data_IF_563245598273
#
_entry.id   IF_563245598273
#
_cell.length_a   1.000
_cell.length_b   1.000
_cell.length_c   1.000
_cell.angle_alpha   90.00
_cell.angle_beta   90.00
_cell.angle_gamma   90.00
#
_symmetry.space_group_name_H-M   'P 1'
#
loop_
_entity.id
_entity.type
_entity.pdbx_description
1 polymer ?
#
# COMPACT_ATOMS: atom_id res chain seq x y z
N UNK A 1 -22.89 22.00 -46.03
CA UNK A 1 -22.00 22.39 -46.97
C UNK A 1 -20.68 23.63 -46.34
N UNK A 2 -19.50 22.73 -46.87
CA UNK A 2 -18.24 23.25 -46.35
C UNK A 2 -17.61 24.54 -47.24
N UNK A 3 -16.94 25.66 -46.43
CA UNK A 3 -15.66 26.40 -47.06
C UNK A 3 -14.87 27.20 -45.95
N UNK A 4 -13.84 26.56 -45.14
CA UNK A 4 -12.22 26.92 -45.57
C UNK A 4 -12.00 28.28 -45.13
N UNK A 5 -10.79 28.17 -44.16
CA UNK A 5 -9.95 28.24 -44.21
C UNK A 5 -9.24 30.20 -43.90
N UNK A 6 -8.43 30.79 -42.80
CA UNK A 6 -7.37 31.21 -42.54
C UNK A 6 -7.05 32.57 -43.09
N UNK A 7 -6.41 33.72 -41.99
CA UNK A 7 -5.62 34.20 -41.86
C UNK A 7 -4.73 35.20 -40.77
N UNK A 8 -3.71 34.91 -40.23
CA UNK A 8 -2.94 35.29 -39.64
C UNK A 8 -2.84 37.34 -39.57
N UNK A 9 -2.21 37.30 -38.19
CA UNK A 9 -1.64 38.56 -37.73
C UNK A 9 -1.00 38.66 -36.28
N UNK A 10 0.33 38.06 -35.77
CA UNK A 10 1.04 39.10 -34.76
C UNK A 10 1.61 40.37 -35.43
N UNK A 11 2.03 40.95 -34.54
CA UNK A 11 2.86 41.37 -33.47
C UNK A 11 3.16 42.88 -32.86
N UNK A 12 3.33 42.58 -31.52
CA UNK A 12 4.47 43.88 -31.33
C UNK A 12 5.08 43.43 -29.85
N UNK A 13 6.36 43.62 -29.81
CA UNK A 13 7.02 43.43 -28.20
C UNK A 13 6.94 44.75 -27.65
N UNK A 14 7.16 44.46 -26.63
CA UNK A 14 7.68 45.51 -25.38
C UNK A 14 9.17 44.74 -24.11
N UNK A 15 10.41 44.85 -24.10
CA UNK A 15 11.11 44.26 -23.22
C UNK A 15 11.59 44.32 -21.98
N UNK A 16 11.75 43.63 -21.21
CA UNK A 16 12.80 43.05 -20.01
C UNK A 16 12.68 44.15 -18.78
N UNK A 17 12.22 43.07 -17.86
CA UNK A 17 13.42 43.34 -16.77
C UNK A 17 13.22 41.94 -15.52
N UNK A 18 14.29 41.17 -15.73
CA UNK A 18 14.25 39.76 -14.64
C UNK A 18 14.98 40.23 -12.90
N UNK A 19 14.77 39.04 -12.68
CA UNK A 19 15.37 37.63 -12.70
C UNK A 19 14.59 36.53 -11.70
N UNK A 20 14.51 35.51 -12.15
CA UNK A 20 14.99 34.03 -11.58
C UNK A 20 14.73 33.49 -10.17
N UNK A 21 14.27 31.89 -10.05
CA UNK A 21 14.45 31.06 -10.97
C UNK A 21 13.62 30.16 -10.41
N UNK A 22 13.16 28.76 -11.37
CA UNK A 22 12.50 27.84 -10.81
C UNK A 22 10.86 27.57 -11.57
N UNK A 23 10.79 26.02 -12.02
CA UNK A 23 11.18 25.31 -13.18
C UNK A 23 10.34 24.65 -14.03
N UNK A 24 11.11 24.44 -14.69
CA UNK A 24 10.96 24.13 -16.16
C UNK A 24 10.30 22.45 -16.00
N UNK A 25 8.91 22.30 -16.32
CA UNK A 25 8.76 21.22 -16.65
C UNK A 25 8.95 21.04 -17.99
N UNK A 26 9.37 20.36 -18.56
CA UNK A 26 9.85 19.43 -19.59
C UNK A 26 9.00 18.38 -19.70
N UNK A 27 8.10 18.34 -20.90
CA UNK A 27 6.99 17.47 -21.59
C UNK A 27 8.38 16.78 -21.75
N UNK A 28 8.41 15.25 -22.31
CA UNK A 28 9.11 14.15 -22.61
C UNK A 28 7.73 13.76 -23.69
N UNK A 29 7.64 14.17 -25.04
CA UNK A 29 6.99 12.94 -25.47
C UNK A 29 8.04 11.72 -26.24
N UNK A 30 6.81 10.38 -26.32
CA UNK A 30 7.33 9.19 -26.43
C UNK A 30 7.59 8.60 -28.16
N UNK A 31 8.70 8.42 -28.26
CA UNK A 31 9.72 7.96 -29.30
C UNK A 31 11.10 7.85 -29.36
N UNK A 32 11.48 6.77 -28.12
CA UNK A 32 12.72 6.38 -28.47
C UNK A 32 12.78 4.80 -27.55
N UNK A 33 12.09 3.96 -28.90
CA UNK A 33 12.03 2.06 -28.31
C UNK A 33 13.42 1.40 -28.87
N UNK A 34 14.06 1.22 -28.17
CA UNK A 34 14.99 0.20 -28.93
C UNK A 34 15.99 -0.01 -27.50
N UNK A 35 16.33 -1.24 -26.77
CA UNK A 35 16.03 -2.62 -26.61
C UNK A 35 16.34 -3.33 -25.35
N UNK A 36 15.86 -4.72 -24.92
CA UNK A 36 15.24 -4.90 -23.79
C UNK A 36 16.95 -5.37 -23.15
N UNK A 37 17.45 -4.76 -22.19
CA UNK A 37 18.18 -5.81 -21.45
C UNK A 37 17.01 -6.18 -20.54
N UNK A 38 17.92 -7.99 -20.46
CA UNK A 38 17.31 -8.69 -19.26
C UNK A 38 17.90 -7.80 -17.95
N UNK A 39 17.04 -8.04 -16.57
CA UNK A 39 17.32 -7.93 -15.75
C UNK A 39 18.14 -6.71 -14.89
N UNK A 40 17.51 -5.68 -14.84
CA UNK A 40 17.83 -4.78 -13.10
C UNK A 40 15.34 -4.41 -12.90
N UNK A 41 15.78 -5.47 -12.06
CA UNK A 41 14.76 -5.63 -10.82
C UNK A 41 15.01 -3.82 -10.30
N UNK A 42 13.92 -2.94 -10.23
CA UNK A 42 13.84 -2.12 -9.46
C UNK A 42 13.46 -2.25 -8.06
N UNK A 43 14.33 -2.19 -6.73
CA UNK A 43 13.48 -2.12 -5.46
C UNK A 43 13.59 -0.73 -5.22
N UNK A 44 12.40 -0.08 -4.46
CA UNK A 44 11.92 1.03 -3.93
C UNK A 44 11.93 0.69 -2.52
N UNK A 45 13.06 1.02 -1.61
CA UNK A 45 12.97 1.06 0.12
C UNK A 45 13.14 2.16 0.34
N UNK A 46 11.78 3.08 0.88
CA UNK A 46 11.77 4.31 1.61
C UNK A 46 11.69 3.74 3.33
N UNK A 47 12.84 4.30 4.27
CA UNK A 47 12.37 4.03 5.46
C UNK A 47 12.81 5.73 5.64
N UNK A 48 10.86 6.13 6.59
CA UNK A 48 10.77 7.44 7.02
C UNK A 48 10.69 7.63 8.42
N UNK A 49 11.72 8.28 9.21
CA UNK A 49 11.49 8.76 10.81
C UNK A 49 10.61 9.25 10.85
N UNK A 50 10.18 10.61 10.25
CA UNK A 50 9.21 11.47 10.77
C UNK A 50 8.24 12.41 9.70
N UNK A 51 7.70 12.67 10.00
CA UNK A 51 6.66 13.38 8.73
C UNK A 51 7.07 14.63 8.13
N UNK A 52 8.34 15.14 8.77
CA UNK A 52 8.98 15.81 8.01
C UNK A 52 10.35 15.82 8.43
N UNK A 53 11.14 14.51 8.33
CA UNK A 53 12.33 14.13 8.73
C UNK A 53 12.74 13.73 7.14
N UNK A 54 13.92 13.73 6.64
CA UNK A 54 14.34 12.98 5.96
C UNK A 54 14.64 11.52 5.62
N UNK A 55 13.20 11.21 5.13
CA UNK A 55 13.67 9.67 4.95
C UNK A 55 14.71 9.07 4.01
N UNK A 56 15.27 8.16 4.37
CA UNK A 56 16.06 7.22 3.85
C UNK A 56 15.39 6.32 2.90
N UNK A 57 16.10 7.13 1.44
CA UNK A 57 15.11 6.59 0.11
C UNK A 57 16.22 5.83 -0.60
N UNK A 58 16.39 4.51 -1.05
CA UNK A 58 17.07 3.97 -1.56
C UNK A 58 15.99 3.29 -3.00
N UNK A 59 16.59 4.16 -3.86
CA UNK A 59 16.19 3.51 -5.73
C UNK A 59 16.82 3.17 -6.25
N UNK A 60 18.18 2.83 -5.71
CA UNK A 60 19.51 2.29 -6.90
C UNK A 60 20.39 1.47 -6.43
N UNK A 61 20.47 1.88 -5.03
CA UNK A 61 22.10 1.37 -4.64
C UNK A 61 21.75 -0.43 -4.46
N UNK A 62 23.06 -0.88 -4.57
CA UNK A 62 23.12 -2.38 -4.52
C UNK A 62 22.19 -3.02 -3.53
N UNK A 63 21.78 -3.83 -3.79
CA UNK A 63 20.73 -4.73 -2.91
C UNK A 63 21.53 -4.96 -1.36
N UNK A 64 22.60 -5.28 -1.57
CA UNK A 64 23.58 -6.00 -0.91
C UNK A 64 24.13 -4.74 0.54
N UNK A 65 23.59 -3.01 -0.10
CA UNK A 65 24.06 -1.97 0.25
C UNK A 65 22.82 -1.77 1.40
N UNK A 66 21.61 -2.40 0.93
CA UNK A 66 20.63 -1.99 1.12
C UNK A 66 20.21 -2.38 2.61
N UNK A 67 20.36 -3.81 2.53
CA UNK A 67 20.99 -4.96 3.61
C UNK A 67 21.65 -4.33 4.58
N UNK A 68 22.86 -3.87 4.49
CA UNK A 68 23.64 -3.35 5.15
C UNK A 68 23.34 -2.31 6.19
N UNK A 69 22.07 -1.42 5.29
CA UNK A 69 22.13 -0.27 6.06
C UNK A 69 20.62 -0.79 6.90
N UNK A 70 19.78 -1.57 6.30
CA UNK A 70 18.82 -1.88 6.74
C UNK A 70 19.17 -2.78 8.52
N UNK A 71 20.50 -3.32 8.40
CA UNK A 71 20.66 -4.17 9.58
C UNK A 71 21.21 -2.81 10.65
N UNK A 72 22.07 -1.74 9.89
CA UNK A 72 22.35 -0.77 11.08
C UNK A 72 21.58 -0.43 11.61
N UNK A 73 20.38 0.27 10.93
CA UNK A 73 19.15 1.10 11.52
C UNK A 73 18.71 0.19 12.62
N UNK A 74 18.83 -1.18 12.24
CA UNK A 74 17.62 -2.21 13.46
C UNK A 74 18.87 -2.97 14.16
N UNK A 75 19.99 -2.54 14.54
CA UNK A 75 21.10 -2.85 15.47
C UNK A 75 21.38 -1.74 16.81
N UNK A 76 20.04 -0.34 16.25
CA UNK A 76 19.71 0.02 17.67
C UNK A 76 18.72 -0.03 17.81
N UNK A 77 18.39 -0.72 18.98
CA UNK A 77 17.24 -0.92 19.70
C UNK A 77 16.32 0.17 20.31
N UNK A 78 16.97 1.43 20.29
CA UNK A 78 15.81 2.72 20.16
C UNK A 78 15.46 3.17 19.39
N UNK A 79 15.60 2.64 17.72
CA UNK A 79 15.01 3.10 16.84
C UNK A 79 13.88 2.66 16.22
N UNK A 80 12.88 3.55 16.49
CA UNK A 80 11.18 3.05 16.10
C UNK A 80 11.45 3.80 14.62
N UNK A 81 11.05 2.77 13.67
CA UNK A 81 11.13 4.17 12.07
C UNK A 81 9.15 3.43 12.11
N UNK A 82 9.10 5.01 11.80
CA UNK A 82 7.55 5.29 12.12
C UNK A 82 7.07 4.77 10.29
N UNK A 83 7.43 5.15 9.34
CA UNK A 83 7.11 3.80 8.29
C UNK A 83 8.18 3.55 7.43
N UNK A 84 7.87 2.17 6.96
CA UNK A 84 8.33 1.31 5.96
C UNK A 84 7.91 1.63 5.20
N UNK A 85 8.45 1.64 3.66
CA UNK A 85 7.81 1.54 2.46
C UNK A 85 8.55 0.98 2.16
N UNK A 86 7.95 -0.53 1.61
CA UNK A 86 8.88 -1.66 0.74
C UNK A 86 8.04 -1.72 -0.81
N UNK A 87 8.91 -1.59 -1.76
CA UNK A 87 8.80 -1.62 -3.42
C UNK A 87 9.11 -2.18 -4.17
N UNK A 88 9.10 -3.23 -4.84
CA UNK A 88 9.38 -4.00 -5.70
C UNK A 88 8.85 -3.76 -7.42
N UNK A 89 9.61 -3.53 -7.96
CA UNK A 89 9.09 -3.76 -9.43
C UNK A 89 9.45 -5.00 -10.12
N UNK A 90 8.97 -6.08 -9.18
CA UNK A 90 9.13 -7.52 -9.64
C UNK A 90 9.26 -8.33 -8.41
N UNK A 91 9.65 -9.73 -8.51
CA UNK A 91 9.65 -10.41 -7.45
C UNK A 91 10.81 -10.63 -6.58
N UNK A 92 10.72 -9.89 -5.54
CA UNK A 92 11.19 -9.67 -4.10
C UNK A 92 12.17 -10.63 -3.50
N UNK A 93 11.68 -12.18 -3.46
CA UNK A 93 12.34 -13.65 -3.05
C UNK A 93 13.42 -13.42 -2.55
N UNK A 94 14.47 -13.03 -4.07
CA UNK A 94 16.22 -13.45 -3.30
C UNK A 94 16.54 -11.94 -2.66
N UNK A 95 15.94 -10.81 -2.68
CA UNK A 95 16.35 -9.37 -1.35
C UNK A 95 15.68 -9.77 -0.66
N UNK A 96 14.76 -10.89 -0.16
CA UNK A 96 14.36 -11.72 1.06
C UNK A 96 15.40 -12.33 1.91
N UNK A 97 15.38 -13.88 0.31
CA UNK A 97 16.75 -14.51 0.96
C UNK A 97 17.29 -14.36 1.59
N UNK A 98 18.40 -13.18 0.84
CA UNK A 98 19.62 -12.72 1.22
C UNK A 98 19.29 -11.49 2.10
N UNK A 99 18.20 -10.83 2.61
CA UNK A 99 18.03 -10.39 4.04
C UNK A 99 18.09 -11.22 5.17
N UNK A 100 17.48 -12.68 5.00
CA UNK A 100 17.33 -12.78 5.78
C UNK A 100 18.01 -13.67 6.87
N UNK A 101 19.18 -14.45 5.58
CA UNK A 101 20.64 -14.86 5.89
C UNK A 101 21.14 -13.73 6.50
N UNK A 102 21.09 -12.57 6.61
CA UNK A 102 21.87 -11.48 7.40
C UNK A 102 21.29 -10.98 8.48
N UNK A 103 19.91 -10.32 8.57
CA UNK A 103 19.58 -10.36 9.68
C UNK A 103 19.56 -10.59 11.02
N UNK A 104 19.81 -12.49 10.96
CA UNK A 104 19.37 -13.04 12.54
C UNK A 104 18.44 -12.90 12.93
N UNK A 105 18.59 -13.23 14.36
CA UNK A 105 17.20 -12.82 15.46
C UNK A 105 16.74 -11.20 15.60
N UNK A 106 17.46 -10.56 14.63
CA UNK A 106 16.52 -9.03 14.73
C UNK A 106 15.27 -8.94 14.30
N UNK A 107 14.20 -8.34 15.24
CA UNK A 107 13.43 -7.46 14.62
C UNK A 107 12.93 -6.31 14.81
N UNK A 108 12.28 -6.13 13.91
CA UNK A 108 12.46 -4.54 12.89
C UNK A 108 10.72 -3.74 13.71
N UNK A 109 11.30 -2.72 14.26
CA UNK A 109 10.33 -2.08 15.00
C UNK A 109 9.79 -0.90 14.26
N UNK A 110 8.62 -1.46 13.47
CA UNK A 110 8.04 -0.41 12.54
C UNK A 110 6.61 -0.18 13.01
N UNK A 111 5.94 0.93 12.99
CA UNK A 111 5.35 1.60 13.04
C UNK A 111 3.95 0.95 11.94
N UNK A 112 4.52 1.39 10.69
CA UNK A 112 3.63 1.06 9.45
C UNK A 112 4.73 0.92 8.74
N UNK A 113 3.90 -0.58 7.78
CA UNK A 113 4.67 -1.12 6.53
C UNK A 113 3.50 -0.35 5.79
N UNK A 114 4.16 -0.37 4.73
CA UNK A 114 3.68 -0.50 3.28
C UNK A 114 4.70 -1.16 2.37
N UNK A 115 4.23 -2.04 2.04
CA UNK A 115 4.36 -3.44 1.03
C UNK A 115 3.92 -3.41 -0.43
N UNK A 116 4.48 -2.99 -1.25
CA UNK A 116 4.06 -2.98 -2.85
C UNK A 116 5.00 -3.73 -3.55
N UNK A 117 4.49 -4.50 -4.73
CA UNK A 117 5.22 -5.60 -5.95
C UNK A 117 4.64 -5.76 -6.70
N UNK A 118 5.01 -5.81 -7.95
CA UNK A 118 4.64 -6.10 -9.28
C UNK A 118 4.28 -7.66 -9.37
N UNK A 119 5.34 -8.63 -8.73
CA UNK A 119 5.11 -9.99 -8.92
C UNK A 119 5.89 -10.21 -7.35
N UNK A 120 5.01 -11.67 -7.05
CA UNK A 120 5.22 -11.64 -5.67
C UNK A 120 5.05 -13.74 -5.84
N UNK A 121 5.95 -14.46 -5.20
CA UNK A 121 6.03 -15.14 -5.24
C UNK A 121 5.35 -16.62 -5.88
N UNK A 122 6.60 -17.28 -7.33
CA UNK A 122 6.12 -18.18 -7.62
C UNK A 122 6.39 -19.76 -7.41
N UNK A 123 6.76 -19.88 -6.14
CA UNK A 123 7.02 -21.59 -5.79
C UNK A 123 7.08 -20.83 -3.70
N UNK A 124 6.86 -22.34 -3.53
CA UNK A 124 6.81 -22.84 -1.82
C UNK A 124 7.70 -21.74 -1.24
N UNK A 125 9.08 -21.86 -1.74
CA UNK A 125 10.20 -21.44 -0.84
C UNK A 125 10.14 -19.64 -1.00
N UNK A 126 9.85 -19.18 -2.01
CA UNK A 126 9.63 -18.06 -2.12
C UNK A 126 8.42 -17.48 -1.47
N UNK A 127 7.09 -18.22 -1.23
CA UNK A 127 6.22 -17.73 -0.18
C UNK A 127 6.60 -17.48 1.38
N UNK A 128 7.44 -18.81 1.75
CA UNK A 128 8.40 -19.05 2.83
C UNK A 128 8.79 -17.83 2.99
N UNK A 129 9.88 -17.51 2.47
CA UNK A 129 10.76 -16.12 2.38
C UNK A 129 9.83 -14.86 2.50
N UNK A 130 8.66 -14.63 1.94
CA UNK A 130 7.77 -13.78 2.12
C UNK A 130 7.49 -13.25 3.36
N UNK A 131 6.60 -14.49 3.99
CA UNK A 131 6.03 -14.48 5.42
C UNK A 131 7.18 -14.59 6.63
N UNK A 132 8.52 -15.25 6.39
CA UNK A 132 9.78 -14.96 7.31
C UNK A 132 10.09 -13.48 7.06
N UNK A 133 10.14 -12.81 6.54
CA UNK A 133 9.92 -11.22 6.13
C UNK A 133 9.36 -10.38 6.93
N UNK A 134 7.88 -11.15 6.89
CA UNK A 134 6.88 -10.19 7.77
C UNK A 134 7.24 -10.23 9.09
N UNK A 135 7.38 -11.98 9.36
CA UNK A 135 7.82 -11.92 10.82
C UNK A 135 9.02 -11.46 11.48
N UNK A 136 9.79 -10.55 10.52
CA UNK A 136 10.53 -10.30 10.92
C UNK A 136 10.00 -9.22 11.83
N UNK A 137 8.95 -8.60 11.39
CA UNK A 137 8.47 -7.28 12.23
C UNK A 137 8.10 -7.40 13.57
N UNK A 138 8.13 -6.78 14.44
CA UNK A 138 7.54 -6.35 15.72
C UNK A 138 6.44 -6.15 16.03
N UNK A 139 5.37 -6.98 16.55
CA UNK A 139 3.82 -7.22 16.96
C UNK A 139 3.67 -6.15 17.60
N UNK A 140 4.37 -5.53 18.44
CA UNK A 140 4.15 -4.62 19.56
C UNK A 140 4.22 -3.20 18.79
N UNK A 141 4.91 -3.18 18.02
CA UNK A 141 4.91 -1.62 17.25
C UNK A 141 3.89 -1.55 16.07
N UNK A 142 4.15 -2.83 15.37
CA UNK A 142 3.47 -2.88 13.76
C UNK A 142 2.05 -2.92 14.37
N UNK A 143 1.30 -1.68 13.91
CA UNK A 143 0.04 -1.22 14.09
C UNK A 143 -0.63 -0.95 13.66
N UNK A 144 0.02 -0.68 11.94
CA UNK A 144 0.00 -0.27 10.42
C UNK A 144 -0.38 -1.40 9.16
N UNK A 145 -0.43 -1.60 8.24
CA UNK A 145 0.18 -2.51 7.29
C UNK A 145 -1.13 -1.76 5.99
N UNK A 146 -0.47 -1.73 4.62
CA UNK A 146 -0.83 -1.35 3.25
C UNK A 146 -0.16 -2.51 2.36
N UNK A 147 -0.77 -3.53 1.90
CA UNK A 147 -0.61 -4.56 1.29
C UNK A 147 -0.95 -3.80 -0.36
N UNK A 148 -0.27 -3.69 -1.09
CA UNK A 148 -0.48 -3.62 -2.71
C UNK A 148 0.31 -4.21 -2.99
N UNK A 149 0.01 -5.93 -3.69
CA UNK A 149 0.25 -7.02 -4.17
C UNK A 149 -1.21 -7.85 -4.60
N UNK A 150 -1.11 -8.16 -5.51
CA UNK A 150 -2.43 -9.45 -5.82
C UNK A 150 -1.94 -10.85 -5.76
N UNK A 151 -1.92 -11.29 -4.13
CA UNK A 151 -1.58 -12.71 -3.86
C UNK A 151 -2.38 -13.28 -2.69
N UNK A 152 -4.06 -13.40 -3.31
CA UNK A 152 -4.67 -14.41 -2.21
C UNK A 152 -4.15 -15.33 -0.85
N UNK A 153 -3.44 -16.34 -1.71
CA UNK A 153 -2.95 -17.47 -0.68
C UNK A 153 -1.42 -16.35 0.59
N UNK A 154 -0.78 -15.25 -0.01
CA UNK A 154 -0.14 -15.15 0.64
C UNK A 154 -0.74 -14.19 1.95
N UNK A 155 -1.71 -13.36 1.65
CA UNK A 155 -2.41 -12.94 2.25
C UNK A 155 -3.05 -13.40 3.56
N UNK A 156 -3.61 -14.64 3.15
CA UNK A 156 -4.39 -15.63 3.54
C UNK A 156 -3.08 -15.74 5.14
N UNK A 157 -1.93 -16.40 4.66
CA UNK A 157 -0.95 -16.77 5.88
C UNK A 157 -0.79 -16.02 6.15
N UNK A 158 -0.37 -14.44 5.90
CA UNK A 158 0.16 -13.34 6.48
C UNK A 158 -1.14 -13.16 7.80
N UNK A 159 -2.34 -13.41 7.41
CA UNK A 159 -3.35 -12.87 8.44
C UNK A 159 -3.21 -14.21 9.47
N UNK A 160 -2.75 -15.12 9.60
CA UNK A 160 -2.64 -16.31 10.54
C UNK A 160 -1.90 -15.78 11.57
N UNK A 161 -0.70 -14.79 10.84
CA UNK A 161 0.46 -13.94 12.10
C UNK A 161 0.03 -13.52 13.25
N UNK A 162 0.84 -13.24 14.19
CA UNK A 162 0.95 -12.47 15.66
C UNK A 162 1.36 -11.20 14.55
N UNK A 163 1.65 -10.42 14.05
CA UNK A 163 2.07 -9.59 13.33
C UNK A 163 0.90 -8.54 12.98
N UNK A 164 -0.11 -9.43 12.18
CA UNK A 164 -1.39 -9.16 11.60
C UNK A 164 -2.41 -9.24 12.46
N UNK A 165 -2.56 -9.75 13.52
CA UNK A 165 -3.37 -9.82 14.49
C UNK A 165 -3.51 -8.61 15.32
N UNK A 166 -1.96 -7.92 15.72
CA UNK A 166 -1.44 -7.04 16.10
C UNK A 166 -2.03 -5.67 15.37
N UNK A 167 -2.29 -5.68 14.35
CA UNK A 167 -2.54 -3.93 13.52
C UNK A 167 -3.73 -3.45 14.17
N UNK A 168 -3.35 -2.83 15.18
CA UNK A 168 -5.13 -2.41 15.92
C UNK A 168 -5.22 -1.02 15.65
N UNK A 169 -4.35 -0.35 14.11
CA UNK A 169 -4.60 1.06 13.98
C UNK A 169 -5.20 1.06 12.29
N UNK A 170 -4.82 0.20 11.63
CA UNK A 170 -5.08 0.00 10.07
C UNK A 170 -4.68 -0.95 9.04
N UNK A 171 -5.49 -1.50 8.46
CA UNK A 171 -5.44 -2.45 7.64
C UNK A 171 -6.16 -2.18 6.18
N UNK A 172 -4.97 -1.94 5.22
CA UNK A 172 -5.33 -1.92 4.12
C UNK A 172 -4.57 -2.75 3.42
N UNK A 173 -5.74 -3.43 2.00
CA UNK A 173 -5.55 -4.79 1.87
C UNK A 173 -6.17 -4.37 -0.11
N UNK A 174 -5.41 -3.98 -1.04
CA UNK A 174 -5.85 -3.62 -2.17
C UNK A 174 -5.96 -4.51 -3.10
N UNK A 175 -5.38 -5.64 -2.66
CA UNK A 175 -5.97 -6.93 -3.55
C UNK A 175 -7.32 -7.63 -2.74
N UNK A 176 -7.85 -8.40 -3.46
CA UNK A 176 -8.96 -9.44 -3.24
C UNK A 176 -8.67 -10.61 -2.03
N UNK A 177 -9.32 -10.64 -0.70
CA UNK A 177 -9.09 -11.58 0.25
C UNK A 177 -10.59 -12.45 -0.58
N UNK A 178 -10.47 -13.57 0.91
CA UNK A 178 -11.34 -14.72 0.55
C UNK A 178 -12.39 -14.24 1.26
N UNK A 179 -13.77 -14.10 1.48
CA UNK A 179 -14.87 -13.74 2.54
C UNK A 179 -14.57 -14.39 3.79
N UNK A 180 -14.11 -15.70 4.08
CA UNK A 180 -14.30 -16.33 5.18
C UNK A 180 -13.24 -15.62 6.10
N UNK A 181 -12.32 -14.58 5.33
CA UNK A 181 -11.17 -14.38 6.37
C UNK A 181 -11.39 -12.41 6.99
N UNK A 182 -12.66 -12.22 6.85
CA UNK A 182 -13.40 -10.75 6.98
C UNK A 182 -12.82 -10.74 8.29
N UNK A 183 -13.15 -11.76 9.29
CA UNK A 183 -12.75 -11.36 10.38
C UNK A 183 -11.78 -11.12 11.05
N UNK A 184 -10.56 -11.44 9.95
CA UNK A 184 -8.89 -11.24 10.61
C UNK A 184 -9.00 -10.15 10.72
N UNK A 185 -10.08 -9.08 10.30
CA UNK A 185 -9.45 -7.73 9.82
C UNK A 185 -10.60 -6.48 10.31
N UNK A 186 -11.50 -7.55 11.41
CA UNK A 186 -12.37 -6.74 11.97
C UNK A 186 -11.95 -5.84 13.35
N UNK A 187 -10.88 -6.64 13.91
CA UNK A 187 -9.84 -5.85 15.12
C UNK A 187 -9.30 -4.98 15.31
N UNK A 188 -9.24 -4.02 13.54
CA UNK A 188 -8.15 -2.96 13.62
C UNK A 188 -9.54 -1.87 13.35
N UNK A 189 -8.85 -0.68 13.61
CA UNK A 189 -9.62 0.94 14.00
C UNK A 189 -9.93 1.23 11.96
N UNK A 190 -9.16 1.51 10.90
CA UNK A 190 -9.49 1.50 9.97
C UNK A 190 -8.94 0.03 8.93
N UNK A 191 -10.20 0.04 8.37
CA UNK A 191 -10.16 -1.27 7.48
C UNK A 191 -10.27 -0.81 5.74
N UNK A 192 -9.25 -1.49 5.01
CA UNK A 192 -9.64 -1.09 3.59
C UNK A 192 -9.37 -2.26 3.12
N UNK A 193 -10.17 -3.30 2.46
CA UNK A 193 -10.46 -4.65 1.54
C UNK A 193 -10.95 -4.20 0.33
N UNK A 194 -10.69 -5.18 -0.55
CA UNK A 194 -11.05 -5.94 -1.96
C UNK A 194 -11.52 -7.28 -1.67
N UNK A 195 -13.06 -7.29 -1.75
CA UNK A 195 -13.68 -8.72 -2.19
C UNK A 195 -14.13 -9.44 -3.63
N UNK A 196 -14.32 -10.14 -3.76
CA UNK A 196 -14.67 -11.26 -5.14
C UNK A 196 -16.10 -10.38 -5.12
N UNK A 197 -16.48 -10.46 -4.43
CA UNK A 197 -17.98 -10.55 -4.57
C UNK A 197 -18.41 -9.65 -2.89
N UNK A 198 -20.09 -8.88 -3.16
CA UNK A 198 -20.05 -8.24 -1.63
C UNK A 198 -21.68 -8.71 -1.20
N UNK A 199 -21.94 -9.77 -0.56
CA UNK A 199 -23.56 -10.14 -0.18
C UNK A 199 -23.78 -8.98 1.17
N UNK A 200 -25.06 -8.79 0.84
CA UNK A 200 -25.41 -8.12 2.40
C UNK A 200 -25.34 -8.58 3.84
N UNK A 201 -24.92 -9.88 3.98
CA UNK A 201 -25.10 -10.27 5.40
C UNK A 201 -23.41 -9.67 5.51
N UNK A 202 -22.30 -9.42 4.71
CA UNK A 202 -21.00 -8.81 4.64
C UNK A 202 -20.77 -7.08 5.39
N UNK A 203 -21.45 -6.75 4.81
CA UNK A 203 -22.03 -5.88 5.05
C UNK A 203 -22.46 -4.87 6.26
N UNK A 204 -23.76 -5.98 6.55
CA UNK A 204 -24.25 -6.08 7.92
C UNK A 204 -23.42 -6.52 9.46
N UNK A 205 -22.60 -7.16 9.26
CA UNK A 205 -21.40 -7.58 9.91
C UNK A 205 -20.15 -6.45 9.95
N UNK A 206 -19.85 -5.67 9.29
CA UNK A 206 -19.21 -4.78 9.23
C UNK A 206 -19.41 -3.89 10.12
N UNK A 207 -20.91 -3.08 9.53
CA UNK A 207 -21.30 -2.13 10.17
C UNK A 207 -21.99 -2.32 11.91
N UNK A 208 -22.16 -3.64 12.49
CA UNK A 208 -22.77 -3.75 13.40
C UNK A 208 -21.20 -4.13 14.53
N UNK A 209 -20.37 -4.27 14.12
CA UNK A 209 -18.73 -4.29 14.38
C UNK A 209 -18.54 -2.72 14.35
N UNK A 210 -18.20 -2.02 13.39
CA UNK A 210 -17.68 -0.97 13.43
C UNK A 210 -18.70 0.91 14.27
N UNK A 211 -20.10 -0.20 14.11
CA UNK A 211 -20.49 1.12 15.34
C UNK A 211 -20.27 0.79 16.54
N UNK A 212 -19.49 -0.21 17.00
CA UNK A 212 -19.04 -0.24 18.63
C UNK A 212 -17.45 0.54 19.03
N UNK A 213 -17.06 0.46 17.49
CA UNK A 213 -15.78 1.51 17.50
C UNK A 213 -15.87 2.76 18.01
N UNK A 214 -14.48 3.54 18.17
CA UNK A 214 -14.53 4.65 18.76
C UNK A 214 -14.64 6.01 17.41
N UNK A 215 -14.77 6.99 17.59
CA UNK A 215 -15.22 8.12 16.47
C UNK A 215 -13.81 7.75 15.82
N UNK A 216 -14.18 8.29 14.57
CA UNK A 216 -13.02 8.09 13.31
C UNK A 216 -12.28 6.54 13.12
N UNK A 217 -12.90 5.53 13.25
CA UNK A 217 -13.18 4.14 12.44
C UNK A 217 -13.91 4.12 11.67
N UNK A 218 -13.34 3.47 10.41
CA UNK A 218 -14.26 3.20 9.15
C UNK A 218 -13.79 2.28 8.28
N UNK A 219 -14.95 1.13 7.89
CA UNK A 219 -14.67 0.25 7.26
C UNK A 219 -15.24 0.71 5.63
N UNK A 220 -14.31 0.36 4.81
CA UNK A 220 -14.41 0.69 3.35
C UNK A 220 -13.97 -0.76 2.48
N UNK A 221 -15.04 -1.24 2.14
CA UNK A 221 -15.37 -2.50 1.30
C UNK A 221 -15.43 -2.57 -0.37
N UNK A 222 -14.41 -2.58 -1.14
CA UNK A 222 -14.28 -2.49 -2.63
C UNK A 222 -14.51 -3.79 -3.01
N UNK A 223 -14.96 -3.82 -4.45
CA UNK A 223 -15.74 -5.37 -5.34
C UNK A 223 -15.24 -5.23 -6.53
N UNK A 224 -15.10 -6.26 -7.04
CA UNK A 224 -14.75 -6.46 -8.44
C UNK A 224 -16.29 -7.14 -9.21
N UNK A 225 -16.88 -7.12 -8.37
CA UNK A 225 -18.21 -7.62 -9.13
C UNK A 225 -18.97 -6.77 -10.00
N UNK A 226 -19.20 -6.64 -10.82
CA UNK A 226 -20.13 -5.91 -12.13
C UNK A 226 -21.77 -5.62 -11.89
N UNK A 227 -21.83 -6.34 -11.17
CA UNK A 227 -23.34 -6.16 -10.88
C UNK A 227 -23.62 -6.64 -8.72
N UNK A 228 -23.97 -5.47 -8.54
CA UNK A 228 -23.85 -5.75 -6.69
C UNK A 228 -25.70 -5.56 -6.78
N UNK A 229 -26.49 -6.19 -5.96
CA UNK A 229 -27.48 -6.40 -5.55
C UNK A 229 -28.00 -5.07 -4.73
N UNK A 230 -28.04 -3.85 -5.19
CA UNK A 230 -28.34 -2.45 -4.32
C UNK A 230 -29.70 -3.03 -3.55
N UNK A 231 -30.78 -3.49 -3.77
CA UNK A 231 -31.92 -4.08 -3.02
C UNK A 231 -31.91 -4.07 -1.54
N UNK A 232 -31.26 -5.26 -2.12
CA UNK A 232 -30.42 -6.09 -0.60
C UNK A 232 -29.73 -5.16 0.58
N UNK A 233 -28.52 -4.55 -0.22
CA UNK A 233 -27.69 -3.31 0.56
C UNK A 233 -28.70 -2.86 0.85
N UNK A 234 -29.77 -1.80 0.55
CA UNK A 234 -30.20 -0.86 0.88
C UNK A 234 -31.69 -1.75 2.28
N UNK A 235 -31.75 -2.56 2.09
CA UNK A 235 -33.47 -3.33 2.48
C UNK A 235 -32.32 -3.42 4.33
N UNK A 236 -30.42 -3.82 4.45
CA UNK A 236 -29.89 -3.66 5.58
C UNK A 236 -29.71 -2.52 5.90
N UNK A 237 -29.59 -1.42 5.54
CA UNK A 237 -29.22 0.09 5.81
C UNK A 237 -30.46 0.46 6.73
N UNK A 238 -31.69 0.26 6.24
CA UNK A 238 -32.97 0.51 6.39
C UNK A 238 -33.40 -0.28 7.98
N UNK A 239 -32.89 -1.96 8.10
CA UNK A 239 -33.16 -2.64 8.83
C UNK A 239 -32.36 -2.10 9.98
N UNK A 240 -31.32 -1.30 10.25
CA UNK A 240 -30.43 -1.28 11.52
C UNK A 240 -30.90 0.17 11.94
N UNK A 241 -30.93 0.21 13.70
CA UNK A 241 -31.37 1.40 14.66
C UNK A 241 -30.72 1.86 14.24
N UNK A 242 -31.70 3.29 13.57
CA UNK A 242 -31.14 5.01 13.62
C UNK A 242 -30.21 5.21 14.97
N UNK A 243 -29.12 5.15 15.05
CA UNK A 243 -28.21 5.66 16.03
C UNK A 243 -27.67 6.37 15.81
N UNK A 244 -27.43 7.29 15.12
CA UNK A 244 -27.09 8.64 14.78
C UNK A 244 -27.73 10.30 13.68
N UNK A 245 -27.80 11.36 13.62
CA UNK A 245 -28.92 11.64 12.60
C UNK A 245 -27.47 11.91 11.83
N UNK A 246 -27.91 11.46 10.33
CA UNK A 246 -26.91 11.80 9.41
C UNK A 246 -27.11 13.23 9.07
N UNK A 247 -26.21 13.73 8.87
CA UNK A 247 -26.34 15.70 8.96
C UNK A 247 -26.61 15.25 7.40
N UNK A 248 -27.31 16.03 7.20
CA UNK A 248 -28.30 16.34 5.77
C UNK A 248 -28.06 17.74 5.59
N UNK A 249 -26.55 18.25 4.73
CA UNK A 249 -26.46 19.58 4.38
C UNK A 249 -26.37 19.38 2.76
#
# INVERSE_FOLDING_TARGET
>A
MCSTKMLQNRPRRCQICSPHPSSLLLDLTPDDVEDPTPGIRITHLLVMEKPSGRGLHWRNESEQQTIENLILIFDNPNVIVREMIFTVDGNPAKFFENLLKRIGHRKLHVEKLFWSCVELAINPKQLENCLKFFNLFDSTTLKKLELNFSHKGLIAELMKTTQFQGLEEEIFIRSEIEKEMLENVFHSEKVKIQLEEVIAEDLKRAIEVFQTKKPGSYFKLSTTEIQVDLDKILAIFESMPDNSPVPTN
#
